data_IF_107027314137
#
_entry.id   IF_107027314137
#
_cell.length_a   1.000
_cell.length_b   1.000
_cell.length_c   1.000
_cell.angle_alpha   90.00
_cell.angle_beta   90.00
_cell.angle_gamma   90.00
#
_symmetry.space_group_name_H-M   'P 1'
#
loop_
_entity.id
_entity.type
_entity.pdbx_description
1 polymer ?
#
# COMPACT_ATOMS: atom_id res chain seq x y z
N UNK A 1 -10.53 14.58 3.74
CA UNK A 1 -10.83 16.09 3.36
C UNK A 1 -12.47 16.57 3.95
N UNK A 2 -12.29 17.24 5.08
CA UNK A 2 -13.90 17.73 5.22
C UNK A 2 -14.77 19.13 4.71
N UNK A 3 -15.31 18.19 3.53
CA UNK A 3 -16.01 19.94 2.81
C UNK A 3 -17.16 20.41 3.50
N UNK A 4 -17.71 21.77 3.58
CA UNK A 4 -18.30 22.46 4.12
C UNK A 4 -18.96 23.51 3.56
N UNK A 5 -20.28 23.65 3.15
CA UNK A 5 -21.16 24.11 2.48
C UNK A 5 -22.28 25.87 3.41
N UNK A 6 -21.60 27.02 3.20
CA UNK A 6 -22.57 27.98 3.37
C UNK A 6 -23.95 28.15 2.98
N UNK A 7 -24.56 28.06 3.49
CA UNK A 7 -26.09 29.14 2.42
C UNK A 7 -26.53 30.59 3.20
N UNK A 8 -25.57 31.58 3.10
CA UNK A 8 -25.74 32.90 2.54
C UNK A 8 -25.29 33.20 4.19
N UNK A 9 -24.88 34.93 4.01
CA UNK A 9 -24.57 35.99 4.88
C UNK A 9 -23.53 36.19 4.82
N UNK A 10 -22.64 36.97 5.75
CA UNK A 10 -21.43 37.92 5.57
C UNK A 10 -20.45 37.35 6.79
N UNK A 11 -19.73 36.24 6.65
CA UNK A 11 -18.72 35.61 7.80
C UNK A 11 -17.92 36.16 8.20
N UNK A 12 -17.09 36.43 9.13
CA UNK A 12 -15.76 37.69 9.20
C UNK A 12 -15.06 36.49 9.76
N UNK A 13 -14.85 35.30 10.17
CA UNK A 13 -14.37 34.42 11.32
C UNK A 13 -14.70 32.70 11.23
N UNK A 14 -14.06 31.71 10.66
CA UNK A 14 -14.39 30.67 10.50
C UNK A 14 -13.35 29.60 11.68
N UNK A 15 -13.68 29.10 12.17
CA UNK A 15 -12.59 28.20 13.13
C UNK A 15 -13.30 26.82 13.40
N UNK A 16 -12.38 26.06 13.02
CA UNK A 16 -11.58 24.60 12.78
C UNK A 16 -11.82 23.76 14.46
N UNK A 17 -12.51 23.35 15.71
CA UNK A 17 -11.83 22.23 16.44
C UNK A 17 -12.00 21.02 15.93
N UNK A 18 -10.85 20.53 16.27
CA UNK A 18 -10.83 19.02 16.28
C UNK A 18 -10.90 18.41 17.71
N UNK A 19 -11.81 17.53 18.76
CA UNK A 19 -11.72 16.73 19.89
C UNK A 19 -11.59 15.88 19.59
N UNK A 20 -10.99 15.12 20.58
CA UNK A 20 -10.80 13.93 21.23
C UNK A 20 -11.99 13.78 22.49
N UNK A 21 -12.17 11.93 22.56
CA UNK A 21 -13.08 11.91 23.99
C UNK A 21 -12.14 12.54 24.89
N UNK A 22 -10.81 12.57 24.53
CA UNK A 22 -10.03 12.79 26.06
C UNK A 22 -9.60 13.93 26.17
N UNK A 23 -10.61 14.71 25.26
CA UNK A 23 -10.46 16.61 25.31
C UNK A 23 -9.46 17.15 24.82
N UNK A 24 -8.01 16.40 24.11
CA UNK A 24 -7.11 17.24 23.16
C UNK A 24 -7.76 17.39 22.44
N UNK A 25 -8.04 18.95 22.52
CA UNK A 25 -8.49 19.78 21.42
C UNK A 25 -7.13 20.89 20.82
N UNK A 26 -7.38 20.61 19.34
CA UNK A 26 -6.59 21.18 18.42
C UNK A 26 -7.12 22.39 17.55
N UNK A 27 -7.40 23.37 17.42
CA UNK A 27 -8.07 24.89 16.72
C UNK A 27 -7.27 25.05 15.68
N UNK A 28 -7.91 25.31 14.57
CA UNK A 28 -7.35 26.15 13.07
C UNK A 28 -8.24 27.01 13.11
N UNK A 29 -7.79 28.32 12.92
CA UNK A 29 -8.53 29.38 12.32
C UNK A 29 -8.51 30.21 11.20
N UNK A 30 -9.30 30.64 10.35
CA UNK A 30 -9.11 31.19 8.94
C UNK A 30 -10.23 32.48 9.00
N UNK A 31 -9.73 33.48 8.25
CA UNK A 31 -10.14 34.13 8.29
C UNK A 31 -10.44 34.28 6.71
N UNK A 32 -11.95 34.14 6.46
CA UNK A 32 -12.31 34.21 4.80
C UNK A 32 -13.85 34.94 4.61
N UNK A 33 -14.31 35.17 3.52
CA UNK A 33 -15.24 35.66 3.27
C UNK A 33 -16.16 34.81 2.60
N UNK A 34 -15.70 33.56 2.12
CA UNK A 34 -15.92 32.70 1.07
C UNK A 34 -17.42 31.95 1.87
N UNK A 35 -17.93 30.74 1.03
CA UNK A 35 -19.35 30.37 1.09
C UNK A 35 -18.69 28.91 1.43
N UNK A 36 -17.89 28.44 0.81
CA UNK A 36 -17.16 27.17 1.02
C UNK A 36 -15.90 27.09 1.46
N UNK A 37 -15.53 26.65 2.27
CA UNK A 37 -14.19 26.80 3.04
C UNK A 37 -13.27 24.74 3.06
N UNK A 38 -12.10 24.94 2.58
CA UNK A 38 -11.90 23.48 2.56
C UNK A 38 -10.61 23.13 3.45
N UNK A 39 -10.54 22.53 4.48
CA UNK A 39 -9.43 22.71 5.07
C UNK A 39 -8.74 20.70 5.46
N UNK A 40 -7.50 20.91 4.96
CA UNK A 40 -6.90 19.69 5.46
C UNK A 40 -6.45 19.60 6.93
N UNK A 41 -6.95 18.73 7.66
CA UNK A 41 -6.30 18.16 8.58
C UNK A 41 -5.56 16.94 8.98
N UNK A 42 -4.12 17.11 9.37
CA UNK A 42 -3.31 16.02 9.18
C UNK A 42 -3.08 15.78 11.17
N UNK A 43 -3.33 14.12 11.35
CA UNK A 43 -3.17 13.65 12.50
C UNK A 43 -2.07 12.65 12.64
N UNK A 44 -1.22 13.26 12.42
CA UNK A 44 0.57 12.48 12.63
C UNK A 44 0.55 11.40 13.98
N UNK A 45 0.33 10.48 14.15
CA UNK A 45 0.97 9.25 15.14
C UNK A 45 1.92 9.76 15.75
N UNK A 46 3.07 10.45 15.28
CA UNK A 46 4.01 10.57 15.79
C UNK A 46 3.93 11.84 16.85
N UNK A 47 2.58 12.51 17.08
CA UNK A 47 2.09 13.77 18.01
C UNK A 47 1.15 13.05 19.16
N UNK A 48 1.15 11.83 18.89
CA UNK A 48 0.15 11.40 20.06
C UNK A 48 -1.35 11.46 19.75
N UNK A 49 -1.60 11.15 18.29
CA UNK A 49 -3.08 11.11 17.92
C UNK A 49 -3.00 9.03 18.04
N UNK A 50 -4.39 8.77 18.92
CA UNK A 50 -4.27 7.48 19.39
C UNK A 50 -5.97 7.12 18.28
N UNK A 51 -6.21 6.25 17.69
CA UNK A 51 -6.81 5.67 17.29
C UNK A 51 -8.27 5.54 17.98
N UNK A 52 -9.62 5.92 17.25
CA UNK A 52 -10.88 6.08 18.25
C UNK A 52 -11.61 7.35 17.41
N UNK A 53 -12.38 6.84 18.25
CA UNK A 53 -13.76 8.31 17.90
C UNK A 53 -12.94 9.77 17.32
N UNK A 54 -13.13 10.52 17.22
CA UNK A 54 -12.98 12.13 16.84
C UNK A 54 -13.74 13.06 16.71
N UNK A 55 -14.59 13.91 16.64
CA UNK A 55 -15.15 15.07 16.50
C UNK A 55 -14.47 16.20 16.17
N UNK A 56 -14.81 16.33 14.62
CA UNK A 56 -14.80 17.65 14.21
C UNK A 56 -16.10 18.99 14.41
N UNK A 57 -15.69 19.65 14.76
CA UNK A 57 -16.58 20.87 15.29
C UNK A 57 -16.51 22.40 14.46
N UNK A 58 -16.71 22.99 13.37
CA UNK A 58 -16.89 23.63 13.09
C UNK A 58 -17.60 25.05 13.09
N UNK A 59 -17.15 26.11 13.99
CA UNK A 59 -17.78 27.27 14.42
C UNK A 59 -17.12 28.71 13.31
N UNK A 60 -18.47 28.94 13.10
CA UNK A 60 -18.51 30.25 12.29
C UNK A 60 -19.21 31.12 12.73
N UNK A 61 -18.26 32.68 12.99
CA UNK A 61 -18.58 33.44 13.60
C UNK A 61 -19.04 34.87 12.36
N UNK A 62 -19.95 34.99 13.23
CA UNK A 62 -20.81 36.52 12.43
C UNK A 62 -20.27 37.82 12.75
N UNK A 63 -20.19 38.74 12.20
CA UNK A 63 -20.24 39.99 12.60
C UNK A 63 -20.64 40.96 14.31
N UNK A 64 -21.48 39.86 14.26
CA UNK A 64 -23.02 40.94 15.56
C UNK A 64 -22.35 39.73 16.76
N UNK A 65 -21.47 39.03 17.00
CA UNK A 65 -21.43 37.83 18.13
C UNK A 65 -22.04 36.62 18.23
N UNK A 66 -22.50 36.52 17.10
CA UNK A 66 -23.53 35.65 17.05
C UNK A 66 -22.48 34.40 15.80
N UNK A 67 -22.57 33.19 16.68
CA UNK A 67 -22.18 31.81 16.00
C UNK A 67 -23.02 30.88 15.80
N UNK A 68 -22.92 30.42 14.58
CA UNK A 68 -23.41 28.97 14.28
C UNK A 68 -22.29 27.74 14.18
N UNK A 69 -22.37 26.53 14.90
CA UNK A 69 -21.03 25.46 14.72
C UNK A 69 -21.92 23.98 14.25
N UNK A 70 -21.27 23.72 13.68
CA UNK A 70 -21.58 21.66 13.21
C UNK A 70 -20.76 20.98 13.45
N UNK A 71 -21.21 20.06 13.41
CA UNK A 71 -20.16 18.63 14.51
C UNK A 71 -20.31 17.44 13.42
N UNK A 72 -19.54 17.25 13.12
CA UNK A 72 -19.07 15.92 12.31
C UNK A 72 -18.09 14.90 13.18
N UNK A 73 -18.84 13.32 13.37
CA UNK A 73 -17.60 12.32 13.91
C UNK A 73 -17.12 11.08 12.58
N UNK A 74 -15.83 11.05 13.23
CA UNK A 74 -15.20 10.05 12.35
C UNK A 74 -14.66 8.93 13.09
N UNK A 75 -14.14 8.04 12.82
CA UNK A 75 -13.10 7.05 13.44
C UNK A 75 -11.61 7.40 13.12
N UNK A 76 -10.49 7.60 13.88
CA UNK A 76 -9.44 7.56 13.10
C UNK A 76 -8.68 5.94 13.63
N UNK A 77 -8.41 5.35 12.22
CA UNK A 77 -7.70 3.72 12.35
C UNK A 77 -6.70 3.62 12.41
N UNK A 78 -5.64 2.51 12.75
CA UNK A 78 -4.16 2.53 12.70
C UNK A 78 -3.98 1.77 11.38
N UNK A 79 -5.05 1.01 10.50
CA UNK A 79 -4.91 0.46 9.32
C UNK A 79 -5.76 0.91 8.21
N UNK A 80 -4.89 1.00 7.12
CA UNK A 80 -5.69 1.36 5.89
C UNK A 80 -7.00 0.58 6.03
N UNK A 81 -7.86 1.62 5.37
CA UNK A 81 -9.65 1.42 5.16
C UNK A 81 -9.44 1.19 3.28
N UNK A 82 -10.74 0.32 3.29
CA UNK A 82 -11.16 -0.20 2.14
C UNK A 82 -11.84 -1.11 1.96
N UNK A 83 -11.85 -2.13 1.10
CA UNK A 83 -12.52 -3.54 1.18
C UNK A 83 -11.89 -4.60 -0.04
N UNK A 84 -12.38 -5.65 0.04
CA UNK A 84 -12.33 -6.71 -0.73
C UNK A 84 -12.89 -6.63 -2.27
N UNK A 85 -12.69 -6.24 -3.39
CA UNK A 85 -13.93 -6.70 -4.57
C UNK A 85 -13.46 -8.13 -4.99
N UNK A 86 -14.02 -8.89 -5.66
CA UNK A 86 -14.05 -10.15 -6.28
C UNK A 86 -15.03 -9.90 -7.50
N UNK A 87 -13.75 -9.78 -8.76
CA UNK A 87 -14.19 -9.85 -10.15
C UNK A 87 -14.05 -10.87 -10.65
N UNK A 88 -15.06 -11.69 -11.31
CA UNK A 88 -15.23 -12.96 -12.69
C UNK A 88 -15.82 -12.53 -13.16
N UNK A 89 -15.45 -13.00 -14.83
CA UNK A 89 -15.26 -12.76 -16.39
C UNK A 89 -15.56 -11.20 -16.22
N UNK A 90 -14.88 -10.57 -15.79
CA UNK A 90 -14.63 -8.93 -15.75
C UNK A 90 -15.69 -8.27 -14.82
N UNK A 91 -16.55 -8.99 -14.13
CA UNK A 91 -17.29 -8.17 -13.80
C UNK A 91 -17.11 -8.07 -11.94
N UNK A 92 -17.42 -7.09 -11.70
CA UNK A 92 -17.63 -7.33 -9.60
C UNK A 92 -18.83 -7.83 -9.19
N UNK A 93 -18.45 -9.10 -8.57
CA UNK A 93 -19.49 -9.88 -8.08
C UNK A 93 -20.37 -8.79 -6.58
N UNK A 94 -21.61 -8.19 -6.44
CA UNK A 94 -21.68 -7.72 -5.48
C UNK A 94 -21.98 -8.86 -3.82
N UNK A 95 -22.97 -9.75 -4.23
CA UNK A 95 -23.13 -10.69 -3.71
C UNK A 95 -21.87 -12.27 -3.13
N UNK A 96 -21.98 -12.66 -2.56
CA UNK A 96 -21.16 -14.15 -2.07
C UNK A 96 -20.77 -15.36 -2.94
N UNK A 97 -21.55 -15.22 -3.82
CA UNK A 97 -21.19 -16.16 -5.04
C UNK A 97 -20.65 -15.79 -6.47
N UNK A 98 -19.98 -17.21 -6.03
CA UNK A 98 -18.54 -16.95 -7.55
C UNK A 98 -18.95 -18.63 -8.15
N UNK A 99 -18.44 -18.68 -9.07
CA UNK A 99 -18.61 -20.18 -9.94
C UNK A 99 -17.01 -20.51 -9.85
N UNK A 100 -17.07 -21.96 -10.19
CA UNK A 100 -16.08 -22.42 -10.07
C UNK A 100 -15.83 -22.91 -11.74
N UNK A 101 -16.00 -22.46 -12.55
CA UNK A 101 -15.86 -22.74 -14.25
C UNK A 101 -14.91 -21.80 -14.28
N UNK A 102 -14.31 -20.57 -13.88
CA UNK A 102 -13.48 -19.45 -14.34
C UNK A 102 -12.76 -18.81 -12.64
N UNK A 103 -11.83 -18.41 -13.09
CA UNK A 103 -10.51 -17.96 -11.65
C UNK A 103 -11.18 -16.42 -11.83
N UNK A 104 -11.17 -16.57 -10.26
CA UNK A 104 -11.58 -15.31 -10.21
C UNK A 104 -10.35 -14.24 -9.37
N UNK A 105 -10.30 -13.43 -9.67
CA UNK A 105 -10.04 -11.93 -9.08
C UNK A 105 -10.12 -11.49 -8.32
N UNK A 106 -9.05 -11.45 -7.12
CA UNK A 106 -9.56 -10.54 -5.32
C UNK A 106 -8.51 -9.27 -5.89
N UNK A 107 -9.07 -7.93 -5.47
CA UNK A 107 -8.74 -7.05 -5.89
C UNK A 107 -9.07 -5.53 -4.74
N UNK A 108 -7.82 -5.16 -3.93
CA UNK A 108 -7.97 -4.58 -2.56
C UNK A 108 -8.36 -3.03 -3.04
N UNK A 109 -9.78 -2.78 -3.02
CA UNK A 109 -10.09 -1.53 -2.84
C UNK A 109 -10.11 -0.24 -1.82
N UNK A 110 -9.29 0.55 -1.51
CA UNK A 110 -8.93 1.40 -0.68
C UNK A 110 -10.33 2.64 -0.87
N UNK A 111 -10.43 3.53 0.37
CA UNK A 111 -10.33 4.91 0.14
C UNK A 111 -9.59 5.39 -0.03
N UNK A 112 -10.51 6.72 -0.97
CA UNK A 112 -9.86 7.65 -1.60
C UNK A 112 -9.14 8.12 -0.57
N UNK A 113 -8.89 8.40 0.51
CA UNK A 113 -8.05 9.23 1.13
C UNK A 113 -6.63 8.07 1.67
N UNK A 114 -7.04 6.61 1.98
CA UNK A 114 -5.59 5.78 2.21
C UNK A 114 -5.15 5.74 0.80
N UNK A 115 -5.91 5.92 -0.40
CA UNK A 115 -5.29 5.76 -1.58
C UNK A 115 -4.38 6.86 -2.29
N UNK A 116 -4.58 8.02 -2.03
CA UNK A 116 -4.06 9.14 -2.41
C UNK A 116 -2.63 9.16 -0.85
N UNK A 117 -2.82 8.66 0.52
CA UNK A 117 -1.71 8.38 1.27
C UNK A 117 -0.60 7.56 1.05
N UNK A 118 -1.31 6.28 0.31
CA UNK A 118 -0.50 5.70 0.15
C UNK A 118 0.31 5.73 -1.72
N UNK A 119 -0.24 6.40 -2.30
CA UNK A 119 0.16 6.72 -3.55
C UNK A 119 1.84 7.27 -3.90
N UNK A 120 2.26 7.92 -2.60
CA UNK A 120 3.46 7.95 -2.47
C UNK A 120 4.40 6.87 -2.13
N UNK A 121 3.99 6.12 -1.53
CA UNK A 121 4.66 4.95 -1.22
C UNK A 121 5.57 3.84 -2.25
N UNK A 122 7.11 4.21 -2.25
CA UNK A 122 7.98 3.42 -2.98
C UNK A 122 7.67 1.87 -3.07
N UNK A 123 6.49 1.25 -2.34
CA UNK A 123 6.79 -0.37 -2.02
C UNK A 123 4.89 -0.66 -1.34
N UNK A 124 4.28 -1.14 -2.33
CA UNK A 124 3.39 -1.62 -1.52
C UNK A 124 3.14 -3.30 -2.26
N UNK A 125 3.02 -3.91 -1.07
CA UNK A 125 2.50 -5.24 -0.70
C UNK A 125 1.40 -6.30 -0.38
N UNK A 126 0.48 -7.08 -1.60
CA UNK A 126 -0.49 -7.59 -0.43
C UNK A 126 0.13 -9.01 -0.04
N UNK A 127 -0.24 -9.81 0.61
CA UNK A 127 0.09 -11.36 1.48
C UNK A 127 -1.34 -11.77 1.15
N UNK A 128 -1.61 -12.93 0.88
CA UNK A 128 -2.72 -13.27 0.37
C UNK A 128 -2.75 -14.74 1.03
N UNK A 129 -4.43 -14.81 1.48
CA UNK A 129 -4.74 -16.04 2.40
C UNK A 129 -6.19 -16.76 1.81
N UNK A 130 -5.89 -18.10 1.60
CA UNK A 130 -7.50 -18.37 1.21
C UNK A 130 -7.68 -19.48 2.37
N UNK A 131 -8.59 -19.40 2.96
CA UNK A 131 -9.17 -20.16 4.55
C UNK A 131 -8.22 -20.70 5.37
N UNK A 132 -7.07 -19.32 5.41
CA UNK A 132 -6.22 -19.56 6.66
C UNK A 132 -4.86 -19.83 5.69
N UNK A 133 -4.67 -20.49 4.83
CA UNK A 133 -3.60 -20.97 3.90
C UNK A 133 -3.07 -19.56 3.67
N UNK A 134 -1.65 -19.50 3.64
CA UNK A 134 -0.50 -18.31 2.76
C UNK A 134 -0.69 -18.93 0.95
N UNK A 135 -0.88 -17.69 0.10
CA UNK A 135 -0.79 -18.28 -0.92
C UNK A 135 0.17 -17.89 -1.83
N UNK A 136 1.16 -16.33 -1.50
CA UNK A 136 1.75 -15.73 -1.39
C UNK A 136 1.18 -14.19 -1.48
N UNK A 137 2.53 -13.65 -2.21
CA UNK A 137 2.44 -12.05 -1.87
C UNK A 137 2.32 -11.57 -3.40
N UNK A 138 1.73 -10.28 -3.87
CA UNK A 138 1.82 -9.60 -5.18
C UNK A 138 2.05 -7.73 -4.71
N UNK A 139 2.55 -7.87 -5.98
CA UNK A 139 3.19 -6.46 -5.49
C UNK A 139 1.61 -5.36 -6.34
N UNK A 140 1.31 -4.89 -5.11
CA UNK A 140 0.20 -4.08 -5.63
C UNK A 140 -1.07 -5.11 -5.02
N UNK A 141 -2.44 -4.70 -5.74
CA UNK A 141 -3.59 -4.65 -5.11
C UNK A 141 -4.51 -6.01 -5.27
N UNK A 142 -3.89 -6.71 -6.16
CA UNK A 142 -5.00 -7.72 -6.82
C UNK A 142 -3.69 -9.23 -6.25
N UNK A 143 -4.68 -10.27 -6.45
CA UNK A 143 -4.37 -11.96 -6.55
C UNK A 143 -5.67 -12.57 -7.35
N UNK A 144 -4.94 -13.47 -8.24
CA UNK A 144 -6.32 -14.73 -9.30
C UNK A 144 -6.14 -15.86 -8.48
N UNK A 145 -7.23 -16.35 -7.92
CA UNK A 145 -7.52 -17.61 -7.51
C UNK A 145 -8.54 -18.60 -8.34
N UNK A 146 -8.23 -19.45 -7.89
CA UNK A 146 -9.32 -21.19 -8.79
C UNK A 146 -9.89 -21.78 -7.52
N UNK A 147 -10.75 -21.73 -7.25
CA UNK A 147 -11.55 -22.52 -6.66
C UNK A 147 -12.26 -24.04 -7.30
N UNK A 148 -11.54 -24.85 -6.73
CA UNK A 148 -12.13 -26.08 -7.72
C UNK A 148 -13.12 -27.02 -6.94
N UNK A 149 -13.54 -26.43 -5.73
CA UNK A 149 -14.78 -27.57 -4.63
C UNK A 149 -15.73 -26.18 -4.75
N UNK A 150 -16.98 -26.94 -5.43
CA UNK A 150 -18.20 -26.41 -5.47
C UNK A 150 -18.66 -26.54 -3.66
N UNK A 151 -19.85 -25.64 -3.63
CA UNK A 151 -20.53 -25.81 -2.33
C UNK A 151 -19.65 -25.47 -1.33
N UNK A 152 -18.67 -25.07 -1.36
CA UNK A 152 -17.82 -24.85 -0.23
C UNK A 152 -17.99 -23.20 0.25
N UNK A 153 -17.73 -22.87 1.17
CA UNK A 153 -17.64 -21.91 1.68
C UNK A 153 -15.88 -21.33 1.78
N UNK A 154 -15.54 -19.82 1.19
CA UNK A 154 -13.71 -19.61 1.67
C UNK A 154 -14.20 -18.49 2.11
N UNK A 155 -13.02 -18.33 2.45
CA UNK A 155 -12.37 -17.08 3.20
C UNK A 155 -11.36 -16.27 2.96
N UNK A 156 -11.28 -15.29 2.32
CA UNK A 156 -10.26 -14.56 1.59
C UNK A 156 -10.05 -13.45 2.67
N UNK A 157 -8.36 -13.10 2.57
CA UNK A 157 -7.73 -12.43 3.39
C UNK A 157 -6.88 -12.18 3.00
N UNK A 158 -6.22 -10.81 3.06
CA UNK A 158 -5.52 -10.03 2.75
C UNK A 158 -4.84 -9.15 3.98
N UNK A 159 -3.03 -9.15 4.09
CA UNK A 159 -2.49 -7.99 4.54
C UNK A 159 -1.83 -7.14 3.33
N UNK A 160 -2.21 -5.67 3.04
CA UNK A 160 -1.60 -4.71 2.63
C UNK A 160 -0.67 -4.50 3.76
N UNK A 161 0.83 -4.13 3.15
CA UNK A 161 2.10 -3.38 4.01
C UNK A 161 2.54 -2.42 2.74
N UNK A 162 2.75 -1.32 3.31
CA UNK A 162 3.34 0.09 2.65
C UNK A 162 4.23 0.21 3.30
N UNK A 163 5.50 0.48 2.60
CA UNK A 163 6.67 1.07 2.81
C UNK A 163 6.85 2.57 2.23
N UNK A 164 7.45 3.68 2.73
CA UNK A 164 7.56 4.96 2.30
C UNK A 164 9.31 5.01 2.74
N UNK A 165 9.86 3.65 2.73
CA UNK A 165 11.89 3.46 3.07
C UNK A 165 12.37 3.69 1.65
N UNK A 166 13.47 4.63 1.17
CA UNK A 166 13.44 4.45 0.29
C UNK A 166 13.90 3.18 -0.61
N UNK A 167 13.85 3.08 -2.16
CA UNK A 167 14.27 1.90 -2.59
C UNK A 167 15.94 1.39 -2.58
N UNK A 168 16.51 0.52 -2.03
CA UNK A 168 18.22 0.10 -2.08
C UNK A 168 18.48 0.31 -3.29
N UNK A 169 19.31 1.68 -3.22
CA UNK A 169 20.31 2.16 -4.35
C UNK A 169 20.71 0.88 -5.27
N UNK A 170 20.97 0.66 -6.27
CA UNK A 170 21.39 -0.45 -7.03
C UNK A 170 23.22 -0.35 -6.62
N UNK A 171 23.81 -1.41 -5.77
CA UNK A 171 25.40 -1.15 -5.54
C UNK A 171 25.87 -0.95 -6.78
N UNK A 172 26.85 -0.29 -7.31
CA UNK A 172 28.01 -0.35 -8.37
C UNK A 172 28.44 -1.94 -8.17
N UNK A 173 27.87 -2.65 -9.06
CA UNK A 173 28.65 -4.04 -9.78
C UNK A 173 30.06 -3.56 -10.06
N UNK A 174 30.94 -4.42 -9.37
CA UNK A 174 32.35 -4.63 -8.95
C UNK A 174 32.70 -5.24 -9.91
N UNK A 175 33.29 -4.53 -11.04
CA UNK A 175 34.13 -6.11 -12.21
C UNK A 175 35.01 -6.49 -11.68
N UNK A 176 34.87 -7.79 -11.09
CA UNK A 176 36.27 -8.09 -10.78
C UNK A 176 37.21 -8.81 -11.88
N UNK A 177 37.94 -7.61 -12.51
CA UNK A 177 39.10 -7.62 -13.60
C UNK A 177 39.92 -9.44 -13.40
N UNK A 178 39.16 -10.06 -13.51
CA UNK A 178 40.34 -11.36 -13.82
C UNK A 178 41.21 -11.07 -14.69
N UNK A 179 43.06 -10.74 -13.81
CA UNK A 179 44.12 -10.89 -14.39
C UNK A 179 44.06 -12.13 -15.22
N UNK A 180 44.60 -12.04 -16.74
CA UNK A 180 44.76 -12.34 -17.57
C UNK A 180 45.92 -13.36 -17.13
N UNK A 181 46.14 -14.72 -17.30
CA UNK A 181 46.65 -16.06 -16.75
C UNK A 181 47.86 -16.33 -17.95
N UNK A 182 48.96 -15.62 -17.98
CA UNK A 182 49.64 -15.82 -19.13
C UNK A 182 50.26 -17.38 -18.68
N UNK A 183 50.14 -17.93 -19.64
CA UNK A 183 50.57 -19.27 -20.36
C UNK A 183 51.22 -19.27 -21.00
N UNK A 184 52.76 -19.75 -20.74
CA UNK A 184 53.87 -19.30 -21.90
C UNK A 184 54.26 -20.70 -22.43
N UNK A 185 54.04 -19.80 -23.53
CA UNK A 185 55.10 -20.69 -24.94
C UNK A 185 55.55 -20.21 -25.65
N UNK A 186 56.60 -20.52 -26.41
CA UNK A 186 58.00 -20.27 -27.15
C UNK A 186 57.80 -19.39 -28.34
N UNK A 187 58.72 -18.22 -28.21
CA UNK A 187 59.37 -17.49 -29.38
C UNK A 187 58.89 -17.66 -30.21
N UNK A 188 58.44 -16.83 -31.51
CA UNK A 188 58.47 -16.82 -32.48
C UNK A 188 58.45 -15.20 -33.35
N UNK A 189 60.06 -14.56 -33.62
CA UNK A 189 59.79 -13.47 -33.80
C UNK A 189 59.02 -13.01 -35.06
N UNK A 190 58.27 -11.80 -35.10
CA UNK A 190 58.16 -11.55 -36.62
C UNK A 190 57.75 -10.27 -36.05
N UNK A 191 59.05 -9.00 -36.54
CA UNK A 191 58.85 -7.47 -36.68
C UNK A 191 57.93 -6.96 -37.88
N UNK A 192 57.07 -6.21 -37.64
CA UNK A 192 56.05 -5.38 -38.18
C UNK A 192 55.68 -4.31 -37.38
N UNK A 193 56.01 -3.20 -38.35
CA UNK A 193 55.84 -1.84 -38.37
C UNK A 193 54.26 -1.11 -37.91
N UNK A 194 53.95 -0.23 -37.21
CA UNK A 194 52.90 0.41 -36.56
C UNK A 194 51.90 0.96 -37.14
N UNK A 195 50.91 0.78 -37.63
CA UNK A 195 49.60 1.29 -38.17
C UNK A 195 48.83 2.10 -37.21
N UNK A 196 49.04 3.65 -37.28
CA UNK A 196 47.90 3.87 -36.54
C UNK A 196 46.53 4.04 -37.21
N UNK A 197 45.34 3.43 -36.55
CA UNK A 197 44.45 3.55 -37.11
C UNK A 197 43.41 4.14 -35.90
N UNK A 198 42.95 5.57 -36.20
CA UNK A 198 42.22 6.11 -35.17
C UNK A 198 40.85 5.83 -35.38
N UNK A 199 39.87 5.19 -34.35
CA UNK A 199 38.46 4.83 -34.18
C UNK A 199 37.74 5.59 -33.81
N UNK A 200 36.98 5.79 -34.33
CA UNK A 200 35.65 6.64 -34.29
C UNK A 200 35.28 6.45 -33.31
N UNK A 201 33.99 7.34 -32.40
CA UNK A 201 33.15 7.00 -30.98
C UNK A 201 31.96 7.30 -31.63
N UNK A 202 31.23 6.44 -31.95
CA UNK A 202 30.06 6.56 -32.51
C UNK A 202 28.84 6.33 -31.46
N UNK A 203 27.99 7.10 -30.79
CA UNK A 203 27.05 7.63 -29.86
C UNK A 203 26.04 7.42 -30.39
N UNK A 204 25.34 5.91 -30.44
CA UNK A 204 23.95 5.97 -30.65
C UNK A 204 22.87 5.66 -29.44
N UNK A 205 22.47 6.90 -29.03
CA UNK A 205 21.31 6.78 -27.87
C UNK A 205 20.00 6.83 -28.62
N UNK A 206 20.12 5.29 -28.16
CA UNK A 206 18.37 4.50 -27.73
C UNK A 206 17.50 4.63 -26.47
N UNK A 207 16.73 5.47 -26.37
CA UNK A 207 15.51 5.98 -26.12
C UNK A 207 14.69 4.80 -26.41
N UNK A 208 14.44 3.44 -25.53
CA UNK A 208 13.48 2.97 -25.70
C UNK A 208 12.70 2.73 -23.93
N UNK A 209 11.75 3.18 -23.90
CA UNK A 209 10.96 3.23 -23.02
C UNK A 209 10.20 2.24 -22.93
N UNK A 210 10.59 1.14 -22.18
CA UNK A 210 9.41 0.04 -22.20
C UNK A 210 8.57 -0.12 -20.56
N UNK A 211 7.57 -0.12 -20.42
CA UNK A 211 7.23 -0.51 -19.39
C UNK A 211 7.44 -1.97 -18.99
N UNK A 212 7.65 -1.95 -17.61
CA UNK A 212 7.65 -3.24 -17.27
C UNK A 212 6.34 -3.96 -17.40
N UNK A 213 6.00 -5.17 -18.71
CA UNK A 213 5.14 -6.20 -18.82
C UNK A 213 5.45 -7.55 -17.80
N UNK A 214 5.82 -7.61 -16.42
CA UNK A 214 6.34 -8.89 -15.55
C UNK A 214 5.35 -9.83 -16.34
N UNK A 215 6.03 -10.60 -16.53
CA UNK A 215 5.50 -12.09 -17.10
C UNK A 215 5.01 -12.85 -16.19
N UNK A 216 3.57 -13.37 -15.80
CA UNK A 216 3.60 -14.17 -14.90
C UNK A 216 3.84 -15.53 -15.51
N UNK A 217 4.50 -16.17 -14.50
CA UNK A 217 5.42 -17.58 -14.96
C UNK A 217 5.70 -18.19 -13.54
N UNK A 218 5.85 -19.01 -12.48
CA UNK A 218 5.40 -20.36 -13.07
C UNK A 218 5.53 -20.92 -11.81
N UNK A 219 4.06 -21.81 -11.13
CA UNK A 219 4.51 -23.06 -10.16
C UNK A 219 5.78 -23.27 -9.41
N UNK A 220 5.59 -22.68 -8.15
CA UNK A 220 6.05 -23.16 -6.80
C UNK A 220 5.55 -24.33 -6.08
N UNK A 221 6.01 -25.41 -6.59
CA UNK A 221 5.91 -26.67 -5.24
C UNK A 221 6.52 -26.24 -4.20
N UNK A 222 6.39 -25.59 -3.06
CA UNK A 222 7.27 -25.45 -2.27
C UNK A 222 6.78 -26.14 -0.98
N UNK A 223 7.90 -26.90 -0.81
CA UNK A 223 8.15 -28.10 0.44
C UNK A 223 7.92 -26.90 1.47
N UNK A 224 7.46 -27.39 2.47
CA UNK A 224 7.41 -26.86 3.60
C UNK A 224 8.50 -26.42 4.29
N UNK A 225 9.01 -25.57 4.74
CA UNK A 225 10.08 -25.16 5.48
C UNK A 225 9.13 -24.80 7.20
N UNK A 226 9.16 -25.85 7.69
CA UNK A 226 8.50 -25.48 9.06
C UNK A 226 9.73 -24.96 9.93
N UNK A 227 9.48 -23.41 10.14
CA UNK A 227 10.32 -22.43 10.93
C UNK A 227 9.65 -22.40 12.68
N UNK A 228 10.48 -22.53 13.26
CA UNK A 228 10.46 -22.93 14.67
C UNK A 228 9.42 -21.63 15.24
N UNK A 229 8.86 -21.94 16.04
CA UNK A 229 7.64 -20.63 17.01
C UNK A 229 8.82 -19.69 17.99
N UNK A 230 8.87 -18.75 17.36
CA UNK A 230 9.86 -18.16 18.44
C UNK A 230 8.51 -16.83 19.03
N UNK A 231 8.07 -17.32 20.23
CA UNK A 231 7.16 -16.81 21.38
C UNK A 231 7.76 -15.13 21.89
N UNK A 232 7.58 -14.35 20.78
CA UNK A 232 7.97 -13.27 21.23
C UNK A 232 6.76 -11.93 22.24
N UNK A 233 7.00 -12.52 23.93
CA UNK A 233 6.92 -11.85 25.03
C UNK A 233 7.12 -10.47 24.90
N UNK A 234 6.58 -9.22 24.69
CA UNK A 234 7.37 -7.78 25.16
C UNK A 234 5.94 -6.92 24.90
N UNK A 235 5.52 -5.98 25.56
CA UNK A 235 4.53 -4.80 25.54
C UNK A 235 4.69 -4.27 24.23
N UNK A 236 3.74 -3.47 23.98
CA UNK A 236 3.50 -2.56 22.99
C UNK A 236 4.04 -2.05 21.89
N UNK A 237 4.06 -2.87 21.12
CA UNK A 237 3.48 -2.58 19.19
C UNK A 237 2.38 -2.72 18.75
N UNK A 238 1.59 -1.55 18.41
CA UNK A 238 0.16 -1.64 18.12
C UNK A 238 -0.66 -2.72 17.43
N UNK A 239 -1.42 -3.11 17.34
CA UNK A 239 -2.47 -4.25 16.71
C UNK A 239 -2.20 -4.13 15.38
N UNK A 240 -1.52 -5.00 14.84
CA UNK A 240 -1.21 -5.16 13.10
C UNK A 240 -2.29 -6.49 13.43
N UNK A 241 -3.64 -6.23 12.39
CA UNK A 241 -4.50 -7.52 12.01
C UNK A 241 -4.05 -8.77 11.81
N UNK A 242 -3.70 -9.34 12.98
CA UNK A 242 -3.46 -10.82 12.79
C UNK A 242 -4.07 -11.69 12.26
N UNK A 243 -3.70 -12.38 10.95
CA UNK A 243 -4.38 -12.83 9.83
C UNK A 243 -4.25 -14.32 10.54
N UNK A 244 -5.43 -14.93 10.46
CA UNK A 244 -5.81 -15.94 10.77
C UNK A 244 -4.94 -16.48 11.86
N UNK A 245 -5.15 -15.80 13.82
CA UNK A 245 -4.36 -16.27 15.04
C UNK A 245 -3.85 -16.98 14.56
N UNK A 246 -2.20 -17.13 14.41
CA UNK A 246 -0.97 -17.79 14.21
C UNK A 246 -0.01 -17.86 13.27
N UNK A 247 -0.84 -17.78 12.12
CA UNK A 247 -0.28 -18.04 10.91
C UNK A 247 0.75 -16.58 9.80
N UNK A 248 0.39 -15.47 10.83
CA UNK A 248 1.01 -14.04 10.19
C UNK A 248 1.97 -14.55 10.54
N UNK A 249 3.12 -14.62 9.18
CA UNK A 249 4.42 -14.59 8.69
C UNK A 249 5.15 -13.49 8.75
N UNK A 250 4.38 -12.46 8.72
CA UNK A 250 5.25 -11.15 9.05
C UNK A 250 5.14 -9.98 10.37
N UNK A 251 6.60 -10.29 10.65
CA UNK A 251 6.44 -9.73 12.41
C UNK A 251 5.72 -8.08 11.62
N UNK A 252 5.13 -7.51 12.78
CA UNK A 252 4.79 -6.33 12.81
C UNK A 252 6.25 -5.17 12.57
N UNK A 253 6.23 -4.15 11.95
CA UNK A 253 7.19 -3.41 11.31
C UNK A 253 6.70 -1.70 11.98
N UNK A 254 6.84 -1.06 12.88
CA UNK A 254 6.59 0.55 13.36
C UNK A 254 6.41 1.34 12.07
N UNK A 255 7.50 1.18 11.02
CA UNK A 255 8.39 2.11 10.15
C UNK A 255 7.06 1.61 9.29
N UNK A 256 6.03 1.11 8.68
CA UNK A 256 5.28 0.31 7.81
C UNK A 256 3.61 0.84 8.16
N UNK A 257 3.25 0.69 7.25
CA UNK A 257 1.72 0.99 7.40
C UNK A 257 0.92 -0.15 6.41
N UNK A 258 -0.56 -0.78 7.35
CA UNK A 258 -0.43 -1.59 7.05
C UNK A 258 -2.31 -1.91 7.55
N UNK A 259 -2.90 -2.73 6.45
CA UNK A 259 -3.72 -2.65 5.92
C UNK A 259 -4.77 -4.31 6.07
N UNK A 260 -6.02 -4.35 6.15
CA UNK A 260 -6.07 -5.91 6.45
C UNK A 260 -7.88 -6.24 5.94
N UNK A 261 -8.29 -6.82 4.69
CA UNK A 261 -9.03 -7.08 4.12
C UNK A 261 -9.44 -8.25 4.40
N UNK A 262 -10.97 -8.53 3.97
CA UNK A 262 -11.13 -9.76 4.11
C UNK A 262 -12.94 -9.72 3.30
N UNK A 263 -12.79 -10.95 3.10
CA UNK A 263 -14.23 -11.30 2.55
C UNK A 263 -14.78 -13.10 2.12
N UNK A 264 -16.03 -13.21 2.56
CA UNK A 264 -16.42 -14.14 2.35
C UNK A 264 -16.99 -14.71 1.38
N UNK A 265 -16.69 -16.30 0.47
CA UNK A 265 -17.77 -16.31 -0.60
C UNK A 265 -17.93 -17.86 -0.43
N UNK A 266 -19.07 -18.06 -1.31
CA UNK A 266 -19.29 -18.98 -1.69
C UNK A 266 -19.74 -19.61 -2.89
N UNK A 267 -18.42 -21.08 -3.75
CA UNK A 267 -18.69 -21.35 -4.72
C UNK A 267 -19.94 -22.28 -5.27
N UNK A 268 -20.57 -21.77 -6.25
CA UNK A 268 -21.25 -22.46 -6.61
C UNK A 268 -20.92 -23.16 -8.47
N UNK A 269 -21.30 -24.97 -8.44
CA UNK A 269 -21.34 -25.22 -8.99
C UNK A 269 -22.13 -24.50 -10.28
N UNK A 270 -21.58 -24.16 -11.99
CA UNK A 270 -22.44 -24.17 -12.99
C UNK A 270 -22.09 -24.84 -14.16
#
# INVERSE_FOLDING_TARGET
MVSIYKSGGDCRFEQLSLRTEDNKSRELSTKGSDAVSYWDVSYPSSKGYVPGPYEVEVTVYTSWFTSVSAKSQFKLTETLNGGLNVIQSGKTVAGPFISNAEGVKHEVVLSSPDFEYISRAPQVYSFWYVDCVYYGFSEGYDFTFNYPLEEKTHNVEVLMMVSFEPLPTPEPSTTTTVAPTTTGAPNSTTTTTPTTTTAASTTTTSTSTTSPTTTMMKNMNAKGALMTKQLLTTNLIADVPYICMNSSIIPPDPKKTYGYFSRQLEVKGW
#
